data_IF_256581521060
#
_entry.id   IF_256581521060
#
_cell.length_a   1.000
_cell.length_b   1.000
_cell.length_c   1.000
_cell.angle_alpha   90.00
_cell.angle_beta   90.00
_cell.angle_gamma   90.00
#
_symmetry.space_group_name_H-M   'P 1'
#
loop_
_entity.id
_entity.type
_entity.pdbx_description
1 polymer ?
#
# COMPACT_ATOMS: atom_id res chain seq x y z
N UNK A 1 8.89 -27.12 28.53
CA UNK A 1 8.19 -25.39 28.24
C UNK A 1 9.41 -24.63 27.93
N UNK A 2 8.85 -24.91 26.43
CA UNK A 2 9.88 -23.25 25.62
C UNK A 2 9.04 -23.30 24.02
N UNK A 3 7.79 -23.57 23.73
CA UNK A 3 7.07 -22.97 22.99
C UNK A 3 6.35 -22.11 23.02
N UNK A 4 6.30 -21.24 23.90
CA UNK A 4 5.61 -19.65 24.06
C UNK A 4 6.41 -19.03 23.15
N UNK A 5 7.83 -19.21 23.21
CA UNK A 5 8.57 -18.30 22.58
C UNK A 5 8.71 -18.10 21.72
N UNK A 6 7.91 -18.95 20.55
CA UNK A 6 8.15 -19.08 19.10
C UNK A 6 7.20 -18.68 18.64
N UNK A 7 5.75 -18.35 19.17
CA UNK A 7 5.09 -17.65 19.12
C UNK A 7 5.07 -16.04 18.75
N UNK A 8 5.85 -15.78 20.00
CA UNK A 8 6.05 -14.25 19.83
C UNK A 8 6.68 -13.53 18.39
N UNK A 9 7.70 -14.10 17.53
CA UNK A 9 8.50 -14.10 16.73
C UNK A 9 7.68 -13.80 15.17
N UNK A 10 6.68 -14.88 15.21
CA UNK A 10 5.73 -15.04 14.13
C UNK A 10 4.27 -14.47 14.10
N UNK A 11 4.57 -13.27 15.19
CA UNK A 11 2.93 -12.59 14.99
C UNK A 11 3.73 -10.87 14.62
N UNK A 12 5.30 -10.91 15.17
CA UNK A 12 5.70 -9.63 14.92
C UNK A 12 6.16 -9.32 13.21
N UNK A 13 6.48 -10.55 12.77
CA UNK A 13 6.57 -11.16 11.44
C UNK A 13 4.95 -10.65 10.34
N UNK A 14 4.05 -11.14 11.21
CA UNK A 14 2.63 -10.73 9.79
C UNK A 14 2.49 -9.63 10.43
N UNK A 15 2.80 -9.10 11.10
CA UNK A 15 2.37 -7.06 11.31
C UNK A 15 3.22 -6.57 10.48
N UNK A 16 4.50 -6.99 10.62
CA UNK A 16 5.71 -5.96 9.35
C UNK A 16 4.90 -5.97 7.66
N UNK A 17 4.58 -7.70 7.15
CA UNK A 17 4.19 -7.98 6.10
C UNK A 17 2.59 -6.81 5.42
N UNK A 18 1.61 -6.59 6.72
CA UNK A 18 0.78 -5.84 6.64
C UNK A 18 1.06 -3.92 6.40
N UNK A 19 2.17 -3.91 6.90
CA UNK A 19 3.00 -2.36 7.25
C UNK A 19 3.44 -1.90 5.71
N UNK A 20 3.67 -2.93 5.20
CA UNK A 20 4.17 -2.29 3.58
C UNK A 20 3.12 -2.43 2.62
N UNK A 21 2.11 -1.85 2.95
CA UNK A 21 0.92 -1.82 2.03
C UNK A 21 0.34 -0.21 2.60
N UNK A 22 0.46 -0.01 3.60
CA UNK A 22 0.40 1.42 4.13
C UNK A 22 0.74 2.52 3.84
N UNK A 23 2.12 2.32 3.25
CA UNK A 23 2.51 3.60 2.96
C UNK A 23 2.25 4.10 1.23
N UNK A 24 1.12 3.55 0.77
CA UNK A 24 0.49 3.68 -0.42
C UNK A 24 -0.68 4.71 -0.27
N UNK A 25 -1.14 5.37 -0.96
CA UNK A 25 -1.97 6.23 0.01
C UNK A 25 -3.69 5.22 -0.59
N UNK A 26 -4.11 4.86 0.42
CA UNK A 26 -5.29 3.77 -0.04
C UNK A 26 -6.44 4.54 -0.31
N UNK A 27 -6.79 5.84 -0.47
CA UNK A 27 -7.62 6.32 -0.21
C UNK A 27 -7.74 7.96 -2.00
N UNK A 28 -8.89 7.54 -2.43
CA UNK A 28 -9.05 9.28 -3.82
C UNK A 28 -8.45 9.89 -3.54
N UNK A 29 -8.66 10.52 -2.35
CA UNK A 29 -8.75 11.60 -1.77
C UNK A 29 -7.84 11.61 -1.69
N UNK A 30 -7.07 11.40 -0.36
CA UNK A 30 -5.19 11.50 -0.60
C UNK A 30 -4.19 11.59 -1.55
N UNK A 31 -4.55 10.76 -2.54
CA UNK A 31 -4.42 10.76 -4.06
C UNK A 31 -4.48 12.29 -4.74
N UNK A 32 -5.73 12.83 -4.82
CA UNK A 32 -6.35 13.79 -5.48
C UNK A 32 -5.49 15.08 -4.87
N UNK A 33 -5.38 15.19 -2.89
CA UNK A 33 -4.96 16.11 -2.27
C UNK A 33 -3.04 15.73 -2.88
N UNK A 34 -2.54 15.10 -3.25
CA UNK A 34 -1.10 14.90 -3.48
C UNK A 34 -0.98 15.43 -4.62
N UNK A 35 -2.25 15.86 -5.75
CA UNK A 35 -1.47 16.28 -7.06
C UNK A 35 -1.44 15.10 -8.35
N UNK A 36 -1.85 13.90 -7.25
CA UNK A 36 -1.95 12.89 -8.21
C UNK A 36 -3.48 12.72 -9.08
N UNK A 37 -3.74 11.22 -10.00
CA UNK A 37 -5.03 11.12 -10.58
C UNK A 37 -5.28 9.47 -9.92
N UNK A 38 -6.14 9.01 -10.19
CA UNK A 38 -6.24 7.24 -9.93
C UNK A 38 -6.45 7.05 -11.73
N UNK A 39 -5.28 6.03 -11.58
CA UNK A 39 -5.57 5.18 -13.09
C UNK A 39 -5.94 4.01 -13.00
N UNK A 40 -6.96 3.08 -14.08
CA UNK A 40 -7.31 1.90 -14.34
C UNK A 40 -6.01 1.17 -14.29
N UNK A 41 -6.34 -0.07 -13.63
CA UNK A 41 -4.76 -1.30 -13.36
C UNK A 41 -3.47 -0.76 -13.86
N UNK A 42 -2.88 0.27 -14.50
CA UNK A 42 -1.64 0.96 -14.60
C UNK A 42 -1.67 2.25 -14.81
N UNK A 43 -0.58 3.02 -14.78
CA UNK A 43 -0.62 4.03 -14.73
C UNK A 43 0.33 4.53 -16.41
N UNK A 44 -0.36 5.57 -16.98
CA UNK A 44 0.32 6.05 -18.30
C UNK A 44 1.71 6.52 -17.75
N UNK A 45 2.49 6.18 -18.70
CA UNK A 45 3.74 6.94 -18.64
C UNK A 45 3.82 8.35 -18.89
N UNK A 46 4.27 9.30 -17.82
CA UNK A 46 5.38 9.05 -17.43
C UNK A 46 4.95 9.16 -15.44
N UNK A 47 3.97 8.76 -15.69
CA UNK A 47 2.99 8.87 -14.41
C UNK A 47 3.68 7.81 -13.77
N UNK A 48 4.15 7.51 -12.43
CA UNK A 48 4.42 6.36 -11.24
C UNK A 48 3.44 5.98 -10.30
N UNK A 49 3.14 4.65 -9.89
CA UNK A 49 1.93 3.76 -9.19
C UNK A 49 2.80 4.88 -7.85
N UNK A 50 1.92 5.25 -7.25
CA UNK A 50 2.17 6.14 -5.77
C UNK A 50 1.64 4.97 -4.76
N UNK A 51 0.54 4.40 -5.07
CA UNK A 51 -0.20 4.01 -4.46
C UNK A 51 -1.35 3.05 -4.65
N UNK A 52 -2.96 3.21 -3.87
CA UNK A 52 -4.25 2.70 -4.43
C UNK A 52 -5.32 3.07 -4.19
N UNK A 53 -5.91 3.85 -5.37
CA UNK A 53 -7.45 4.21 -5.36
C UNK A 53 -8.56 3.52 -4.39
N UNK A 54 -8.47 2.35 -5.59
CA UNK A 54 -9.51 0.96 -5.03
C UNK A 54 -8.54 0.39 -5.70
N UNK A 55 -9.74 -1.36 -5.84
CA UNK A 55 -9.76 -2.57 -5.90
C UNK A 55 -8.94 -2.64 -7.33
N UNK A 56 -8.74 -2.08 -8.38
CA UNK A 56 -8.52 -1.93 -9.73
C UNK A 56 -7.59 -0.52 -10.16
N UNK A 57 -7.60 0.51 -9.45
CA UNK A 57 -7.49 2.06 -9.51
C UNK A 57 -5.99 2.09 -8.91
N UNK A 58 -4.70 2.61 -9.07
CA UNK A 58 -3.44 3.17 -8.79
C UNK A 58 -4.07 4.29 -8.59
N UNK A 59 -3.10 4.89 -7.75
CA UNK A 59 -2.78 6.34 -7.57
C UNK A 59 -1.51 6.29 -8.58
N UNK A 60 -1.92 7.70 -9.35
CA UNK A 60 -1.13 7.69 -10.39
C UNK A 60 -0.18 9.14 -10.07
N UNK A 61 1.06 9.40 -10.13
CA UNK A 61 1.94 10.73 -9.63
C UNK A 61 3.06 10.61 -10.48
N UNK A 62 3.33 12.33 -11.07
CA UNK A 62 4.63 12.05 -12.03
C UNK A 62 5.66 12.26 -10.65
#
# INVERSE_FOLDING_TARGET
MRILYLLFPFILLLVQGAAGSYLAPQNKEQCHREKGFCGFLKCSFPFIVSGKCSRFFFCCKK
#
